data_IF_343098081946
#
_entry.id   IF_343098081946
#
_cell.length_a   1.000
_cell.length_b   1.000
_cell.length_c   1.000
_cell.angle_alpha   90.00
_cell.angle_beta   90.00
_cell.angle_gamma   90.00
#
_symmetry.space_group_name_H-M   'P 1'
#
loop_
_entity.id
_entity.type
_entity.pdbx_description
1 polymer ?
#
# COMPACT_ATOMS: atom_id res chain seq x y z
N UNK A 1 -2.42 15.77 -17.08
CA UNK A 1 -2.89 15.11 -15.92
C UNK A 1 -1.75 14.16 -15.55
N UNK A 2 -1.23 13.96 -14.65
CA UNK A 2 -0.47 12.96 -14.03
C UNK A 2 -1.20 12.32 -13.35
N UNK A 3 -1.66 10.81 -14.24
CA UNK A 3 -3.03 10.14 -13.42
C UNK A 3 -3.03 9.63 -12.28
N UNK A 4 -3.57 9.93 -11.12
CA UNK A 4 -3.56 9.08 -9.88
C UNK A 4 -3.55 7.99 -10.15
N UNK A 5 -3.76 7.31 -11.40
CA UNK A 5 -3.87 5.55 -11.67
C UNK A 5 -2.21 5.35 -12.29
N UNK A 6 -1.82 6.09 -12.83
CA UNK A 6 -0.10 5.83 -12.98
C UNK A 6 0.72 5.28 -11.87
N UNK A 7 0.16 6.54 -10.82
CA UNK A 7 0.86 6.54 -9.42
C UNK A 7 0.31 5.10 -8.02
N UNK A 8 -1.29 4.92 -8.91
CA UNK A 8 -1.02 3.58 -8.10
C UNK A 8 -0.39 1.94 -8.77
N UNK A 9 -0.42 2.36 -10.35
CA UNK A 9 -0.09 1.43 -10.95
C UNK A 9 1.49 1.30 -10.48
N UNK A 10 2.19 2.75 -10.02
CA UNK A 10 3.97 2.51 -9.87
C UNK A 10 4.00 1.99 -8.14
N UNK A 11 3.02 2.31 -7.75
CA UNK A 11 3.11 2.35 -6.15
C UNK A 11 2.90 0.69 -6.01
N UNK A 12 2.31 -0.29 -6.43
CA UNK A 12 1.63 -1.58 -6.70
C UNK A 12 3.10 -2.18 -7.17
N UNK A 13 3.65 -1.23 -8.33
CA UNK A 13 4.86 -2.18 -8.65
C UNK A 13 5.90 -2.38 -7.54
N UNK A 14 6.40 -1.01 -6.74
CA UNK A 14 7.31 -0.92 -5.86
C UNK A 14 7.11 -1.92 -4.49
N UNK A 15 5.99 -2.43 -5.00
CA UNK A 15 5.69 -3.09 -3.08
C UNK A 15 5.77 -4.49 -3.72
N UNK A 16 6.44 -5.05 -5.07
CA UNK A 16 7.26 -5.74 -5.63
C UNK A 16 8.73 -6.21 -4.87
N UNK A 17 9.45 -5.01 -4.71
CA UNK A 17 10.71 -4.71 -4.35
C UNK A 17 10.72 -4.61 -2.75
N UNK A 18 9.69 -4.71 -1.94
CA UNK A 18 9.98 -4.75 -0.89
C UNK A 18 9.74 -6.39 0.41
N UNK A 19 10.86 -6.46 1.16
CA UNK A 19 10.80 -7.67 1.70
C UNK A 19 9.38 -7.98 2.73
N UNK A 20 9.34 -9.00 2.77
CA UNK A 20 8.04 -10.23 3.41
C UNK A 20 8.51 -9.84 4.95
N UNK A 21 7.24 -9.63 5.12
CA UNK A 21 7.64 -9.20 6.71
C UNK A 21 7.21 -7.45 6.95
N UNK A 22 7.70 -6.63 6.18
CA UNK A 22 7.94 -4.73 5.76
C UNK A 22 6.35 -4.29 6.05
N UNK A 23 6.68 -3.77 7.21
CA UNK A 23 5.64 -2.58 7.12
C UNK A 23 5.97 -1.19 6.80
N UNK A 24 5.14 -0.51 5.71
CA UNK A 24 5.09 0.52 4.86
C UNK A 24 3.89 1.28 5.09
N UNK A 25 4.44 2.82 4.40
CA UNK A 25 3.27 3.68 4.04
C UNK A 25 3.19 3.67 2.61
N UNK A 26 1.89 4.36 1.77
CA UNK A 26 1.79 4.32 0.55
C UNK A 26 3.26 5.47 0.46
N UNK A 27 3.34 6.53 1.03
CA UNK A 27 4.62 7.54 0.79
C UNK A 27 5.93 6.98 0.66
N UNK A 28 5.79 5.84 0.86
CA UNK A 28 7.31 5.55 1.40
C UNK A 28 7.83 4.70 0.21
N UNK A 29 6.67 4.34 -1.17
CA UNK A 29 6.78 3.46 -2.18
C UNK A 29 7.43 4.85 -3.08
N UNK A 30 7.43 6.22 -2.76
CA UNK A 30 7.74 7.18 -3.48
C UNK A 30 9.22 7.86 -3.07
N UNK A 31 9.76 8.42 -3.82
CA UNK A 31 10.65 8.75 -3.38
C UNK A 31 10.17 10.52 -3.14
N UNK A 32 10.67 11.05 -1.94
CA UNK A 32 10.31 11.78 -1.40
C UNK A 32 10.51 13.48 -1.78
N UNK A 33 10.90 13.47 -3.09
CA UNK A 33 10.47 14.39 -3.57
C UNK A 33 9.44 14.51 -5.14
N UNK A 34 9.17 13.33 -5.22
CA UNK A 34 7.90 12.96 -6.22
C UNK A 34 6.63 12.80 -5.35
N UNK A 35 6.80 12.38 -4.29
CA UNK A 35 5.35 12.13 -3.24
C UNK A 35 5.20 14.19 -2.81
N UNK A 36 6.12 14.69 -2.61
CA UNK A 36 5.98 16.05 -2.53
C UNK A 36 5.48 17.10 -3.56
N UNK A 37 5.69 16.55 -4.87
CA UNK A 37 4.94 17.28 -5.41
C UNK A 37 4.11 16.79 -6.14
N UNK A 38 3.29 15.90 -5.56
CA UNK A 38 1.33 14.99 -5.79
C UNK A 38 0.98 16.00 -5.12
N UNK A 39 -0.35 16.89 -5.56
CA UNK A 39 -0.97 17.57 -4.72
C UNK A 39 -1.96 16.90 -3.43
N UNK A 40 -2.06 17.48 -2.38
CA UNK A 40 -2.99 16.86 -1.78
C UNK A 40 -4.15 16.03 -1.87
N UNK A 41 -4.69 16.40 -3.00
CA UNK A 41 -6.33 16.00 -2.97
C UNK A 41 -5.64 14.26 -3.79
N UNK A 42 -4.90 14.27 -5.07
CA UNK A 42 -4.69 13.72 -5.24
C UNK A 42 -3.66 12.71 -4.78
N UNK A 43 -2.84 12.64 -3.21
CA UNK A 43 -2.62 11.81 -2.25
C UNK A 43 -3.36 11.40 -1.61
N UNK A 44 -4.70 11.67 -1.54
CA UNK A 44 -5.73 11.61 -0.23
C UNK A 44 -6.58 10.22 -1.29
N UNK A 45 -7.15 10.59 -2.55
CA UNK A 45 -7.42 9.88 -3.25
C UNK A 45 -6.56 8.51 -3.57
N UNK A 46 -5.08 8.56 -3.91
CA UNK A 46 -4.34 7.38 -3.97
C UNK A 46 -4.47 6.72 -2.65
N UNK A 47 -4.47 6.94 -2.03
CA UNK A 47 -4.39 6.02 -0.30
C UNK A 47 -5.84 5.22 -0.67
N UNK A 48 -6.81 5.76 -0.76
CA UNK A 48 -8.18 5.28 -0.81
C UNK A 48 -8.37 4.30 -2.21
N UNK A 49 -7.34 4.53 -3.35
CA UNK A 49 -7.32 3.49 -4.34
C UNK A 49 -6.20 2.22 -4.04
N UNK A 50 -4.92 2.75 -3.53
CA UNK A 50 -4.18 1.46 -2.76
C UNK A 50 -5.17 1.06 -1.75
N UNK A 51 -6.16 1.20 -0.99
CA UNK A 51 -6.58 0.57 0.31
C UNK A 51 -7.62 -0.51 -0.64
N UNK A 52 -8.61 -0.20 -1.56
CA UNK A 52 -9.20 -0.74 -2.13
C UNK A 52 -8.65 -1.69 -3.19
N UNK A 53 -7.35 -1.53 -3.55
CA UNK A 53 -6.54 -2.21 -4.21
C UNK A 53 -5.67 -3.88 -3.64
N UNK A 54 -5.81 -3.14 -2.23
CA UNK A 54 -4.88 -4.06 -1.43
C UNK A 54 -6.04 -5.19 -1.36
N UNK A 55 -7.17 -4.32 -0.66
CA UNK A 55 -8.03 -5.10 -0.55
C UNK A 55 -8.73 -6.28 -1.28
N UNK A 56 -8.75 -5.95 -2.66
CA UNK A 56 -8.85 -6.94 -3.98
C UNK A 56 -7.98 -7.61 -3.86
N UNK A 57 -6.85 -7.66 -3.83
CA UNK A 57 -5.31 -8.92 -4.01
C UNK A 57 -5.29 -9.58 -2.94
N UNK A 58 -5.34 -10.92 -3.31
CA UNK A 58 -5.62 -11.65 -1.93
C UNK A 58 -4.55 -12.31 -2.14
N UNK A 59 -3.79 -11.54 -1.25
CA UNK A 59 -2.52 -12.76 -0.63
C UNK A 59 -0.93 -12.32 -0.60
N UNK A 60 -1.34 -10.91 -0.78
CA UNK A 60 0.64 -10.33 -0.70
C UNK A 60 0.50 -8.95 -0.13
N UNK A 61 -0.82 -8.42 0.20
CA UNK A 61 -0.10 -6.83 1.21
C UNK A 61 -1.46 -6.97 2.00
N UNK A 62 -1.35 -6.67 3.46
CA UNK A 62 -2.72 -6.18 4.05
C UNK A 62 -2.46 -5.05 4.99
N UNK A 63 -3.66 -4.50 4.90
CA UNK A 63 -3.87 -3.60 5.62
C UNK A 63 -3.75 -3.50 7.13
N UNK A 64 -2.67 -2.84 7.74
CA UNK A 64 -2.89 -3.06 9.36
C UNK A 64 -3.52 -1.93 10.10
N UNK A 65 -3.12 -1.43 11.35
CA UNK A 65 -3.27 -0.59 12.25
C UNK A 65 -2.98 0.90 11.55
N UNK A 66 -3.62 1.68 11.95
CA UNK A 66 -3.26 3.24 11.42
C UNK A 66 -2.00 3.66 12.23
N UNK A 67 -1.73 4.74 11.65
CA UNK A 67 -0.86 5.49 12.60
C UNK A 67 -1.06 6.31 13.65
N UNK A 68 -1.15 7.15 14.24
CA UNK A 68 -1.85 7.90 15.52
C UNK A 68 -2.00 9.01 14.24
N UNK A 69 -1.58 9.69 13.32
CA UNK A 69 -1.81 10.70 12.46
C UNK A 69 -2.90 9.87 11.37
N UNK A 70 -3.92 8.76 11.53
CA UNK A 70 -4.98 8.48 10.58
C UNK A 70 -4.32 7.79 9.19
N UNK A 71 -2.64 7.90 9.63
CA UNK A 71 -2.73 6.97 7.80
C UNK A 71 -2.38 5.59 8.22
N UNK A 72 -2.87 5.17 7.19
CA UNK A 72 -3.10 3.71 7.38
C UNK A 72 -1.34 2.80 6.38
N UNK A 73 -1.31 2.33 7.31
CA UNK A 73 -0.26 1.52 7.18
C UNK A 73 -0.52 -0.13 6.38
N UNK A 74 0.33 -0.52 5.78
CA UNK A 74 0.41 -1.82 5.13
C UNK A 74 1.27 -3.30 5.52
N UNK A 75 1.03 -4.04 5.26
CA UNK A 75 2.48 -5.02 5.52
C UNK A 75 2.54 -5.91 4.38
N UNK A 76 3.48 -6.41 3.73
CA UNK A 76 3.95 -7.08 2.84
C UNK A 76 3.55 -8.59 3.03
N UNK A 77 2.64 -9.41 3.36
CA UNK A 77 2.34 -11.01 4.01
C UNK A 77 3.15 -12.04 3.19
N UNK A 78 4.02 -12.30 3.82
CA UNK A 78 4.76 -13.10 3.18
C UNK A 78 3.20 -14.58 3.20
N UNK A 79 3.09 -14.92 2.16
CA UNK A 79 2.00 -16.36 1.45
C UNK A 79 2.60 -17.37 2.24
N UNK A 80 2.36 -17.01 3.45
CA UNK A 80 2.53 -18.62 4.38
C UNK A 80 0.70 -19.00 4.45
N UNK A 81 0.34 -19.67 4.09
CA UNK A 81 -0.97 -20.73 4.33
C UNK A 81 -1.27 -20.17 5.82
N UNK A 82 -2.85 -19.69 5.43
CA UNK A 82 -3.70 -19.93 7.25
C UNK A 82 -3.92 -21.80 6.81
N UNK A 83 -3.06 -22.32 7.47
CA UNK A 83 -3.65 -24.18 7.63
C UNK A 83 -4.66 -24.20 8.19
N UNK A 84 -5.53 -25.14 7.67
CA UNK A 84 -6.39 -25.88 8.70
C UNK A 84 -6.35 -25.74 10.23
N UNK A 85 -7.35 -25.35 10.57
CA UNK A 85 -7.44 -26.10 12.05
C UNK A 85 -8.88 -24.75 12.25
N UNK A 86 -9.66 -25.52 12.42
CA UNK A 86 -10.78 -25.39 13.02
C UNK A 86 -11.47 -27.17 13.34
N UNK A 87 -11.29 -27.99 14.28
CA UNK A 87 -11.86 -29.14 14.98
C UNK A 87 -12.68 -29.42 14.67
#
# INVERSE_FOLDING_TARGET
>A
MGDVNELLEEAIKETKNLNQGEVFLVKDLFKGYVWNRIPRKDRLLLGTLFLNRVSKMNGNLKAIEKTSSNQQRYIKESSNFKGDYND
#
